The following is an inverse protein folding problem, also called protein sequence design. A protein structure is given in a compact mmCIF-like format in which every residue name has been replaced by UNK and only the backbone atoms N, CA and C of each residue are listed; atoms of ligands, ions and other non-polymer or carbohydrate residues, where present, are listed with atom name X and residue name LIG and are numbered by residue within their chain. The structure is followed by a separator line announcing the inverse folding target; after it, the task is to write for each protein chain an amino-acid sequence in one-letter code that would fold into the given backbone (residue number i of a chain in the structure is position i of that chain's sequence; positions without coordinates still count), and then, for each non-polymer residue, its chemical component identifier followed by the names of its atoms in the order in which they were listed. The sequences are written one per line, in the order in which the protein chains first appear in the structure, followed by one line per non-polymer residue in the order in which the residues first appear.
data_IF_002931173782
#
_entry.id   IF_002931173782
#
_cell.length_a   1.000
_cell.length_b   1.000
_cell.length_c   1.000
_cell.angle_alpha   90.00
_cell.angle_beta   90.00
_cell.angle_gamma   90.00
#
_symmetry.space_group_name_H-M   'P 1'
#
loop_
_entity.id
_entity.type
_entity.pdbx_description
1 polymer ?
#
# COMPACT_ATOMS: atom_id res chain seq x y z
N UNK A 1 12.63 -6.35 15.88
CA UNK A 1 13.40 -7.39 16.97
C UNK A 1 12.90 -7.77 18.30
N UNK A 2 11.94 -8.50 18.24
CA UNK A 2 11.52 -8.95 19.18
C UNK A 2 11.71 -10.49 19.38
N UNK A 3 12.89 -10.72 19.97
CA UNK A 3 13.13 -12.32 20.82
C UNK A 3 12.22 -12.07 21.84
N UNK A 4 11.44 -12.84 22.42
CA UNK A 4 10.74 -13.10 23.06
C UNK A 4 11.93 -13.59 24.04
N UNK A 5 11.23 -13.30 25.51
CA UNK A 5 12.39 -13.26 26.72
C UNK A 5 12.68 -14.72 26.96
N UNK A 6 11.98 -15.87 26.50
CA UNK A 6 12.40 -17.28 26.51
C UNK A 6 13.25 -17.96 25.72
N UNK A 7 13.18 -17.41 24.73
CA UNK A 7 14.51 -17.37 23.97
C UNK A 7 15.54 -16.54 23.01
N UNK A 8 16.92 -16.50 23.11
CA UNK A 8 17.61 -15.39 22.95
C UNK A 8 18.26 -15.95 21.11
N UNK A 9 17.94 -16.53 20.59
CA UNK A 9 17.86 -16.88 19.47
C UNK A 9 17.15 -16.67 18.48
N UNK A 10 17.69 -15.49 17.73
CA UNK A 10 17.14 -15.28 16.31
C UNK A 10 17.54 -15.58 14.61
N UNK A 11 16.78 -15.19 13.96
CA UNK A 11 17.29 -15.77 12.45
C UNK A 11 18.71 -15.32 11.95
N UNK A 12 19.40 -14.36 12.79
CA UNK A 12 20.41 -13.98 12.27
C UNK A 12 22.00 -14.56 13.11
N UNK A 13 21.42 -15.41 14.59
CA UNK A 13 22.26 -15.89 14.92
C UNK A 13 22.20 -17.27 14.58
N UNK A 14 20.89 -18.00 14.33
CA UNK A 14 20.33 -19.36 13.99
C UNK A 14 19.80 -19.13 12.33
N UNK A 15 20.06 -19.42 11.26
CA UNK A 15 19.13 -18.99 10.21
C UNK A 15 18.51 -20.53 10.02
N UNK A 16 18.39 -21.87 10.77
CA UNK A 16 17.28 -22.85 10.95
C UNK A 16 16.23 -22.45 11.63
N UNK A 17 16.70 -21.65 12.39
CA UNK A 17 15.14 -21.24 13.54
C UNK A 17 13.92 -20.96 12.84
N UNK A 18 13.36 -22.00 13.07
CA UNK A 18 11.45 -21.89 13.01
C UNK A 18 10.56 -21.18 13.59
N UNK A 19 10.65 -19.85 12.86
CA UNK A 19 9.26 -19.74 14.21
C UNK A 19 7.71 -19.72 14.01
N UNK A 20 7.16 -19.59 14.63
CA UNK A 20 5.37 -20.23 15.02
C UNK A 20 4.97 -18.27 15.26
N UNK A 21 3.94 -18.47 14.60
CA UNK A 21 2.85 -17.22 14.87
C UNK A 21 1.63 -18.14 15.54
N UNK A 22 1.49 -17.21 16.42
CA UNK A 22 -0.09 -17.69 17.44
C UNK A 22 -1.23 -17.20 17.13
N UNK A 23 -2.62 -17.41 17.61
CA UNK A 23 -3.99 -16.75 16.71
C UNK A 23 -4.22 -14.80 17.27
N UNK A 24 -3.15 -14.57 18.08
CA UNK A 24 -2.75 -13.34 18.80
C UNK A 24 -1.72 -12.80 18.00
N UNK A 25 -0.82 -13.30 17.11
CA UNK A 25 -0.24 -12.60 16.52
C UNK A 25 1.72 -12.42 16.79
N UNK A 26 1.67 -13.07 17.97
CA UNK A 26 2.70 -13.30 18.60
C UNK A 26 3.66 -13.85 18.10
N UNK A 27 5.51 -14.16 18.06
CA UNK A 27 6.09 -14.91 17.54
C UNK A 27 6.57 -15.83 18.70
N UNK A 28 6.84 -17.15 18.45
CA UNK A 28 7.40 -18.17 19.33
C UNK A 28 8.35 -19.09 18.53
N UNK A 29 9.82 -19.25 18.96
CA UNK A 29 10.23 -20.54 17.80
C UNK A 29 9.20 -21.79 18.22
N UNK A 30 10.01 -22.67 17.37
CA UNK A 30 9.10 -24.35 17.30
C UNK A 30 9.35 -24.83 18.80
N UNK A 31 10.43 -24.78 19.21
CA UNK A 31 10.82 -25.66 20.46
C UNK A 31 10.46 -24.97 21.54
N UNK A 32 10.37 -23.31 21.45
CA UNK A 32 9.84 -22.40 22.80
C UNK A 32 8.15 -23.00 22.77
N UNK A 33 7.42 -23.12 21.63
CA UNK A 33 5.42 -23.39 21.42
C UNK A 33 6.18 -25.44 22.38
N UNK A 34 6.52 -26.00 22.05
CA UNK A 34 6.54 -27.01 22.44
C UNK A 34 6.75 -27.24 23.83
N UNK A 35 8.04 -26.13 24.43
CA UNK A 35 8.15 -26.13 25.78
C UNK A 35 6.75 -25.07 26.56
N UNK A 36 6.67 -24.35 25.74
CA UNK A 36 5.34 -23.66 26.58
C UNK A 36 3.90 -24.72 26.78
N UNK A 37 3.64 -25.54 25.99
CA UNK A 37 2.42 -26.90 26.14
C UNK A 37 2.84 -27.33 26.91
N UNK A 38 4.27 -27.96 26.71
CA UNK A 38 4.62 -29.37 28.08
C UNK A 38 4.61 -28.88 29.45
N UNK A 39 4.51 -27.55 29.54
CA UNK A 39 4.44 -26.89 30.87
C UNK A 39 2.81 -26.51 31.04
N UNK A 40 1.87 -26.76 30.51
CA UNK A 40 0.44 -26.47 30.57
C UNK A 40 0.17 -25.11 30.36
N UNK A 41 0.91 -24.54 29.92
CA UNK A 41 0.81 -22.86 29.56
C UNK A 41 -0.40 -23.12 28.41
N UNK A 42 -1.69 -22.85 28.73
CA UNK A 42 -2.83 -22.14 27.72
C UNK A 42 -2.58 -20.87 27.14
N UNK A 43 -1.82 -19.96 27.79
CA UNK A 43 -1.84 -18.49 27.46
C UNK A 43 -0.31 -17.86 26.90
N UNK A 44 -0.82 -16.93 25.75
CA UNK A 44 0.39 -16.30 25.74
C UNK A 44 1.43 -15.37 26.51
N UNK A 45 2.68 -15.67 25.96
CA UNK A 45 3.80 -15.11 26.78
C UNK A 45 3.69 -13.70 27.55
N UNK A 46 3.16 -12.81 25.63
CA UNK A 46 3.16 -11.35 25.80
C UNK A 46 2.13 -10.89 25.97
N UNK A 47 0.68 -11.54 25.59
CA UNK A 47 -0.49 -10.56 25.77
C UNK A 47 -1.34 -11.45 26.93
N UNK A 48 -1.09 -13.07 27.17
CA UNK A 48 -1.77 -13.69 27.91
C UNK A 48 -3.23 -13.87 27.33
N UNK A 49 -3.16 -13.96 26.31
CA UNK A 49 -4.72 -14.51 25.26
C UNK A 49 -4.71 -15.61 25.40
N UNK A 50 -5.45 -16.70 25.47
CA UNK A 50 -5.84 -17.98 25.78
C UNK A 50 -5.35 -18.67 23.89
N UNK A 51 -4.59 -19.17 24.18
CA UNK A 51 -4.20 -20.02 22.74
C UNK A 51 -4.19 -21.67 22.83
N UNK A 52 -3.73 -22.23 21.35
CA UNK A 52 -4.10 -23.93 21.55
C UNK A 52 -2.48 -23.80 20.69
N UNK A 53 -2.05 -25.19 20.78
CA UNK A 53 -1.00 -25.95 19.86
C UNK A 53 -1.37 -25.94 18.35
N UNK A 54 -2.49 -26.35 18.22
CA UNK A 54 -3.02 -26.32 17.17
C UNK A 54 -3.28 -25.70 16.23
N UNK A 55 -3.35 -24.09 17.04
CA UNK A 55 -3.43 -23.12 16.06
C UNK A 55 -2.05 -22.27 15.62
N UNK A 56 -1.09 -22.95 16.27
CA UNK A 56 0.20 -22.30 15.67
C UNK A 56 0.44 -22.46 14.08
N UNK A 57 0.77 -21.76 13.64
CA UNK A 57 1.64 -21.64 12.50
C UNK A 57 2.85 -21.10 12.12
N UNK A 58 3.23 -21.86 11.04
CA UNK A 58 4.66 -21.19 10.43
C UNK A 58 4.93 -19.70 10.45
N UNK A 59 5.75 -19.45 10.69
CA UNK A 59 6.19 -17.60 10.15
C UNK A 59 6.41 -17.54 8.81
N UNK A 60 5.86 -17.38 7.67
CA UNK A 60 6.09 -17.36 6.05
C UNK A 60 6.77 -16.00 6.32
N UNK A 61 6.72 -14.85 6.45
CA UNK A 61 6.53 -13.40 6.24
C UNK A 61 7.48 -12.78 7.51
N UNK A 62 8.91 -11.94 7.49
CA UNK A 62 9.62 -11.79 8.56
C UNK A 62 8.57 -10.56 9.35
N UNK A 63 7.76 -9.61 8.82
CA UNK A 63 7.02 -8.63 9.11
C UNK A 63 5.53 -9.16 9.41
N UNK A 64 5.37 -9.01 10.54
CA UNK A 64 4.41 -10.10 11.28
C UNK A 64 2.79 -9.25 10.85
N UNK A 65 3.38 -7.62 10.46
CA UNK A 65 1.96 -6.63 9.18
C UNK A 65 1.58 -7.79 8.30
N UNK A 66 2.34 -8.28 7.67
CA UNK A 66 2.36 -9.04 6.30
C UNK A 66 1.81 -10.51 6.32
N UNK A 67 2.20 -10.89 7.39
CA UNK A 67 1.31 -11.43 8.19
C UNK A 67 0.30 -12.10 8.68
N UNK A 68 -0.33 -10.84 9.13
CA UNK A 68 -1.55 -10.33 9.29
C UNK A 68 -2.66 -10.23 8.30
N UNK A 69 -2.32 -8.95 7.23
CA UNK A 69 -2.85 -9.11 5.93
C UNK A 69 -3.27 -9.97 4.99
N UNK A 70 -2.32 -11.11 4.96
CA UNK A 70 -2.32 -12.58 4.40
C UNK A 70 -3.82 -13.28 4.83
N UNK A 71 -3.53 -12.99 6.31
CA UNK A 71 -4.39 -14.23 6.99
C UNK A 71 -5.76 -13.35 7.19
N UNK A 72 -5.80 -12.14 6.74
CA UNK A 72 -6.86 -11.63 6.51
C UNK A 72 -7.58 -11.45 4.96
N UNK A 73 -6.61 -11.45 4.52
CA UNK A 73 -7.38 -11.58 2.49
C UNK A 73 -7.69 -13.17 2.80
N UNK A 74 -6.78 -13.86 2.84
CA UNK A 74 -7.73 -15.63 3.04
C UNK A 74 -8.89 -15.76 3.73
N UNK A 75 -9.36 -14.96 5.22
CA UNK A 75 -10.46 -14.84 5.43
C UNK A 75 -11.76 -14.88 4.84
N UNK A 76 -11.41 -13.16 4.51
CA UNK A 76 -12.60 -12.29 3.26
C UNK A 76 -12.43 -13.45 2.08
N UNK A 77 -11.63 -13.44 1.30
CA UNK A 77 -11.49 -14.72 0.29
C UNK A 77 -12.40 -15.93 0.41
N UNK A 78 -12.23 -16.37 1.55
CA UNK A 78 -12.98 -17.62 2.24
C UNK A 78 -14.94 -17.10 2.22
N UNK A 79 -14.80 -15.96 3.31
CA UNK A 79 -16.29 -15.99 3.62
C UNK A 79 -17.06 -15.36 2.51
N UNK A 80 -16.28 -14.53 1.29
CA UNK A 80 -17.60 -14.12 0.01
C UNK A 80 -17.54 -15.25 -0.97
N UNK A 81 -16.55 -16.32 -0.83
CA UNK A 81 -15.94 -18.00 -1.66
C UNK A 81 -16.83 -17.39 -3.04
N UNK A 82 -16.32 -16.48 -3.59
CA UNK A 82 -17.29 -16.32 -5.13
C UNK A 82 -15.97 -16.81 -6.18
N UNK A 83 -16.37 -17.59 -7.27
CA UNK A 83 -15.74 -18.37 -8.84
C UNK A 83 -16.15 -17.56 -9.20
N UNK A 84 -14.95 -17.17 -10.65
CA UNK A 84 -15.60 -16.31 -12.24
C UNK A 84 -16.86 -16.52 -12.44
N UNK A 85 -17.02 -18.24 -12.72
CA UNK A 85 -18.50 -18.04 -12.88
C UNK A 85 -19.55 -17.48 -12.29
N UNK A 86 -19.64 -16.99 -11.39
CA UNK A 86 -20.68 -16.74 -10.17
C UNK A 86 -20.98 -14.74 -11.07
N UNK A 87 -20.24 -14.13 -11.94
CA UNK A 87 -20.70 -13.31 -12.11
C UNK A 87 -21.12 -12.90 -13.58
N UNK A 88 -22.26 -12.49 -13.74
CA UNK A 88 -23.11 -12.26 -14.95
C UNK A 88 -22.11 -11.26 -15.95
N UNK A 89 -21.39 -10.15 -15.45
CA UNK A 89 -20.63 -9.51 -16.52
C UNK A 89 -19.58 -8.80 -15.31
N UNK A 90 -18.34 -8.47 -16.32
CA UNK A 90 -17.35 -7.80 -16.18
C UNK A 90 -17.26 -6.66 -14.88
N UNK A 91 -18.46 -6.11 -14.80
CA UNK A 91 -18.98 -4.49 -13.95
C UNK A 91 -19.64 -5.74 -12.41
N UNK A 92 -19.65 -6.82 -12.61
CA UNK A 92 -20.12 -7.12 -11.45
C UNK A 92 -19.15 -7.71 -10.71
N UNK A 93 -18.06 -8.16 -11.25
CA UNK A 93 -16.60 -7.71 -10.54
C UNK A 93 -15.83 -7.01 -9.78
N UNK A 94 -16.59 -5.62 -9.59
CA UNK A 94 -16.11 -4.69 -8.83
C UNK A 94 -16.26 -4.58 -7.41
N UNK A 95 -17.22 -5.59 -6.84
CA UNK A 95 -17.66 -6.24 -5.96
C UNK A 95 -16.45 -6.85 -4.84
N UNK A 96 -15.58 -7.72 -6.11
CA UNK A 96 -14.40 -8.43 -5.80
C UNK A 96 -13.50 -7.98 -5.58
N UNK A 97 -13.05 -6.30 -5.85
CA UNK A 97 -12.17 -5.51 -5.11
C UNK A 97 -12.62 -4.83 -4.35
N UNK A 98 -13.80 -4.56 -4.15
CA UNK A 98 -14.11 -4.05 -2.60
C UNK A 98 -13.48 -4.83 -1.87
N UNK A 99 -12.92 -6.21 -1.69
CA UNK A 99 -12.33 -7.38 -0.81
C UNK A 99 -10.97 -6.46 -0.42
N UNK A 100 -10.42 -6.03 -1.30
CA UNK A 100 -8.94 -5.19 -0.73
C UNK A 100 -9.13 -4.23 -0.14
N UNK A 101 -10.17 -3.41 -0.03
CA UNK A 101 -11.24 -2.08 1.08
C UNK A 101 -11.41 -2.74 2.58
N UNK A 102 -11.79 -3.95 1.94
CA UNK A 102 -12.05 -4.45 3.31
C UNK A 102 -11.08 -4.96 4.30
N UNK A 103 -10.03 -5.38 3.49
CA UNK A 103 -8.92 -6.42 4.18
C UNK A 103 -8.11 -4.44 4.43
N UNK A 104 -7.90 -4.01 3.70
CA UNK A 104 -7.20 -2.63 4.44
C UNK A 104 -7.75 -2.06 5.12
N UNK A 105 -9.26 -2.08 5.65
CA UNK A 105 -9.97 -1.45 6.41
C UNK A 105 -9.53 -2.21 7.70
N UNK A 106 -9.94 -3.53 7.89
CA UNK A 106 -9.58 -4.47 9.16
C UNK A 106 -8.23 -4.64 9.32
N UNK A 107 -6.82 -3.78 8.70
CA UNK A 107 -5.73 -3.86 9.00
C UNK A 107 -5.28 -2.97 9.63
N UNK A 108 -6.18 -1.94 9.21
CA UNK A 108 -5.53 -0.51 9.76
C UNK A 108 -6.98 0.06 10.94
N UNK A 109 -7.69 -0.67 11.13
CA UNK A 109 -8.65 -0.43 11.94
C UNK A 109 -9.58 0.72 11.67
N UNK A 110 -10.06 0.58 10.96
CA UNK A 110 -10.50 1.74 10.16
C UNK A 110 -12.04 0.67 9.93
N UNK A 111 -13.29 1.51 10.28
CA UNK A 111 -14.57 1.15 10.27
C UNK A 111 -15.08 0.05 10.13
N UNK A 112 -14.37 -1.03 10.91
CA UNK A 112 -13.97 -2.69 11.46
C UNK A 112 -15.68 -2.76 12.46
N UNK A 113 -16.86 -2.36 12.75
CA UNK A 113 -17.80 -2.74 13.03
C UNK A 113 -18.88 -2.72 11.65
N UNK A 114 -18.55 -1.48 10.80
CA UNK A 114 -19.38 -1.63 9.68
C UNK A 114 -18.82 -2.68 8.77
N UNK A 115 -17.56 -2.81 8.67
CA UNK A 115 -16.84 -3.75 7.56
C UNK A 115 -17.14 -5.17 8.01
N UNK A 116 -17.30 -5.26 9.39
CA UNK A 116 -17.95 -6.84 9.41
C UNK A 116 -19.10 -6.95 9.63
N UNK A 117 -20.13 -6.24 9.86
CA UNK A 117 -21.42 -6.07 9.06
C UNK A 117 -21.74 -6.47 8.23
N UNK A 118 -21.20 -5.89 6.53
CA UNK A 118 -20.98 -5.56 5.97
C UNK A 118 -21.05 -7.63 5.75
N UNK A 119 -19.73 -7.74 5.92
CA UNK A 119 -19.13 -9.23 5.57
C UNK A 119 -20.33 -10.11 5.94
N UNK A 120 -20.49 -9.78 7.48
CA UNK A 120 -22.15 -10.85 7.87
C UNK A 120 -23.16 -10.98 6.68
N UNK A 121 -23.36 -9.66 6.29
CA UNK A 121 -25.00 -9.45 5.57
C UNK A 121 -24.55 -10.01 4.41
N UNK A 122 -22.93 -10.00 3.96
CA UNK A 122 -23.20 -10.28 2.17
C UNK A 122 -23.35 -11.97 2.69
N UNK A 123 -22.61 -12.79 3.90
CA UNK A 123 -22.48 -13.90 4.05
C UNK A 123 -23.99 -14.69 4.35
N UNK A 124 -24.98 -13.85 5.23
CA UNK A 124 -26.38 -13.98 5.00
C UNK A 124 -26.90 -14.17 3.64
N UNK A 125 -27.40 -13.10 2.93
CA UNK A 125 -27.25 -13.14 1.68
C UNK A 125 -27.19 -14.12 0.19
N UNK A 126 -26.01 -14.42 0.67
CA UNK A 126 -25.02 -15.22 -0.25
C UNK A 126 -24.64 -17.07 -0.12
N UNK A 127 -25.63 -17.32 1.02
CA UNK A 127 -25.41 -18.51 1.62
C UNK A 127 -25.07 -19.62 1.33
N UNK A 128 -26.08 -19.97 -0.01
CA UNK A 128 -26.30 -21.55 -0.96
C UNK A 128 -25.43 -21.40 -1.86
N UNK A 129 -25.02 -19.70 -2.71
CA UNK A 129 -23.83 -19.71 -3.39
C UNK A 129 -22.21 -20.09 -2.54
N UNK A 130 -22.35 -19.78 -1.56
CA UNK A 130 -21.52 -19.68 -0.95
C UNK A 130 -21.16 -21.89 -0.42
N UNK A 131 -22.14 -22.02 -0.13
CA UNK A 131 -22.02 -23.40 0.29
C UNK A 131 -21.45 -24.22 -1.02
N UNK A 132 -22.37 -23.87 -2.19
CA UNK A 132 -22.22 -24.85 -3.90
C UNK A 132 -20.69 -24.32 -3.81
N UNK A 133 -19.80 -23.74 -3.81
CA UNK A 133 -18.71 -22.93 -4.47
C UNK A 133 -18.16 -24.12 -3.39
N UNK A 134 -18.33 -24.02 -2.05
CA UNK A 134 -17.26 -25.07 -1.45
C UNK A 134 -17.19 -26.80 -1.47
N UNK A 135 -18.30 -27.63 -1.93
CA UNK A 135 -18.19 -28.59 -2.66
C UNK A 135 -17.55 -28.84 -4.06
N UNK A 136 -17.07 -27.53 -4.70
CA UNK A 136 -16.58 -27.60 -5.82
C UNK A 136 -14.54 -27.49 -6.08
N UNK A 137 -14.46 -28.86 -6.50
CA UNK A 137 -13.10 -28.74 -6.16
C UNK A 137 -12.14 -27.51 -6.46
N UNK A 138 -11.23 -27.36 -5.67
CA UNK A 138 -10.87 -25.81 -5.88
C UNK A 138 -9.56 -25.94 -7.02
N UNK A 139 -9.51 -25.20 -8.05
CA UNK A 139 -8.74 -25.18 -9.07
C UNK A 139 -7.38 -24.84 -8.19
N UNK A 140 -6.37 -25.19 -8.65
CA UNK A 140 -5.15 -25.02 -8.21
C UNK A 140 -4.66 -24.22 -8.77
N UNK A 141 -4.21 -22.69 -8.18
CA UNK A 141 -3.76 -21.58 -8.93
C UNK A 141 -4.10 -20.21 -7.94
N UNK A 142 -3.52 -20.60 -6.78
CA UNK A 142 -3.49 -19.27 -6.01
C UNK A 142 -2.81 -18.03 -6.68
N UNK A 143 -1.73 -18.29 -7.82
CA UNK A 143 -0.84 -17.87 -8.66
C UNK A 143 -1.51 -16.93 -10.18
N UNK A 144 -2.92 -17.10 -10.37
CA UNK A 144 -3.34 -17.26 -11.44
C UNK A 144 -4.58 -16.32 -10.75
N UNK A 145 -5.26 -16.29 -9.77
CA UNK A 145 -6.37 -15.60 -9.09
C UNK A 145 -5.32 -14.02 -9.38
N UNK A 146 -4.37 -13.57 -8.92
CA UNK A 146 -4.05 -13.10 -8.51
C UNK A 146 -3.51 -11.78 -9.81
N UNK A 147 -3.01 -12.49 -10.53
CA UNK A 147 -2.99 -12.02 -12.26
C UNK A 147 -4.11 -11.95 -13.23
N UNK A 148 -5.29 -12.72 -12.65
CA UNK A 148 -6.26 -12.61 -13.71
C UNK A 148 -7.47 -11.77 -13.06
N UNK A 149 -6.94 -11.27 -11.92
CA UNK A 149 -8.21 -9.79 -11.02
C UNK A 149 -7.28 -8.85 -11.41
N UNK A 150 -5.92 -8.98 -11.73
CA UNK A 150 -5.56 -7.89 -12.15
C UNK A 150 -5.23 -7.58 -13.67
N UNK A 151 -5.49 -8.12 -13.75
CA UNK A 151 -5.75 -8.08 -15.75
C UNK A 151 -7.32 -7.58 -15.56
N UNK A 152 -8.03 -7.94 -15.03
CA UNK A 152 -9.90 -7.24 -14.88
C UNK A 152 -9.84 -6.16 -14.68
N UNK A 153 -8.76 -5.66 -13.30
CA UNK A 153 -8.62 -4.47 -13.02
C UNK A 153 -8.08 -3.38 -14.34
N UNK A 154 -7.30 -3.78 -15.14
CA UNK A 154 -6.38 -3.03 -15.49
C UNK A 154 -7.61 -3.07 -16.60
N UNK A 155 -8.43 -4.07 -17.90
CA UNK A 155 -8.91 -3.91 -18.38
C UNK A 155 -10.33 -3.48 -18.09
N UNK A 156 -10.54 -3.47 -17.41
CA UNK A 156 -11.68 -2.20 -16.68
C UNK A 156 -11.73 -1.04 -16.66
N UNK A 157 -10.39 -0.63 -16.30
CA UNK A 157 -9.60 0.37 -16.20
C UNK A 157 -9.65 1.17 -17.84
N UNK A 158 -9.03 0.03 -18.74
CA UNK A 158 -9.29 0.64 -19.91
C UNK A 158 -10.32 0.73 -20.63
N UNK A 159 -11.56 0.10 -20.28
CA UNK A 159 -12.78 0.13 -20.77
C UNK A 159 -14.08 1.08 -19.75
N UNK A 160 -14.20 0.85 -19.05
CA UNK A 160 -15.15 2.10 -17.96
C UNK A 160 -14.65 3.19 -17.93
N UNK A 161 -13.36 3.73 -17.62
CA UNK A 161 -12.67 4.99 -17.48
C UNK A 161 -13.20 5.14 -16.10
N UNK A 162 -13.67 4.66 -15.11
CA UNK A 162 -14.63 5.21 -14.41
C UNK A 162 -14.11 4.64 -12.64
N UNK A 163 -13.38 5.07 -11.90
CA UNK A 163 -12.56 4.92 -10.65
C UNK A 163 -13.68 5.06 -9.37
N UNK A 164 -14.21 3.93 -8.66
CA UNK A 164 -14.95 3.87 -7.12
C UNK A 164 -13.83 4.89 -6.90
N UNK A 165 -15.08 5.82 -6.10
CA UNK A 165 -15.14 6.56 -5.25
C UNK A 165 -13.85 6.18 -3.75
N UNK A 166 -14.43 4.77 -3.43
CA UNK A 166 -13.25 3.66 -2.71
C UNK A 166 -11.97 3.84 -2.86
N UNK A 167 -11.07 3.58 -3.95
CA UNK A 167 -10.23 3.97 -4.25
C UNK A 167 -9.71 5.32 -3.98
N UNK A 168 -10.32 6.43 -3.70
CA UNK A 168 -10.13 7.64 -3.26
C UNK A 168 -9.75 7.60 -1.95
N UNK A 169 -9.74 7.03 -1.19
CA UNK A 169 -9.23 6.51 0.28
C UNK A 169 -8.05 6.63 0.59
N UNK A 170 -7.75 6.66 1.78
CA UNK A 170 -6.27 7.06 2.46
C UNK A 170 -6.02 7.12 3.97
N UNK A 171 -5.33 6.38 4.07
CA UNK A 171 -4.94 6.22 5.63
C UNK A 171 -2.98 7.07 5.90
N UNK A 172 -3.41 8.33 6.52
CA UNK A 172 -2.51 9.31 6.54
C UNK A 172 -2.05 9.09 7.88
N UNK A 173 -0.32 8.62 7.92
CA UNK A 173 0.69 7.72 9.17
C UNK A 173 1.67 9.09 9.44
N UNK A 174 1.53 9.90 10.26
CA UNK A 174 2.97 10.49 10.49
C UNK A 174 4.06 9.94 10.89
N UNK A 175 5.08 10.27 10.10
CA UNK A 175 6.17 9.72 10.51
C UNK A 175 6.93 10.35 11.14
N UNK A 176 7.54 10.44 11.87
CA UNK A 176 8.53 11.57 13.13
C UNK A 176 9.99 11.89 11.98
N UNK A 177 10.26 12.83 11.51
CA UNK A 177 11.66 12.84 11.41
C UNK A 177 12.59 13.52 12.19
N UNK A 178 12.65 14.77 12.84
CA UNK A 178 14.14 15.04 13.55
C UNK A 178 13.00 15.54 14.56
N UNK A 179 14.24 16.60 15.28
CA UNK A 179 13.96 17.31 16.61
C UNK A 179 12.61 16.74 17.51
N UNK A 180 11.80 17.75 18.31
CA UNK A 180 10.67 17.69 19.13
C UNK A 180 9.18 17.08 18.80
N UNK A 181 9.02 15.56 19.56
CA UNK A 181 7.99 14.97 18.85
C UNK A 181 6.72 15.48 18.95
N UNK A 182 6.26 16.97 19.89
CA UNK A 182 5.47 17.47 19.94
C UNK A 182 5.37 18.16 19.22
N UNK A 183 6.17 18.40 18.19
CA UNK A 183 5.94 19.60 17.13
C UNK A 183 5.37 18.86 16.01
N UNK A 184 3.90 19.12 15.07
CA UNK A 184 3.22 18.03 13.90
C UNK A 184 4.10 18.69 12.95
N UNK A 185 5.36 19.89 12.80
CA UNK A 185 5.57 20.54 11.81
C UNK A 185 7.32 19.52 11.19
N UNK A 186 7.58 18.30 12.31
CA UNK A 186 8.78 17.94 12.55
C UNK A 186 8.04 15.58 12.16
N UNK A 187 6.79 16.13 11.35
CA UNK A 187 6.28 14.82 10.95
C UNK A 187 6.06 14.73 9.68
N UNK A 188 6.04 14.09 8.69
CA UNK A 188 5.75 13.45 7.62
C UNK A 188 4.35 12.70 7.38
N UNK A 189 3.76 12.87 7.36
CA UNK A 189 2.56 12.37 6.40
C UNK A 189 2.63 11.20 5.40
N UNK A 190 3.01 9.90 5.65
CA UNK A 190 2.68 8.65 4.80
C UNK A 190 1.55 8.14 4.46
N UNK A 191 0.74 8.61 3.63
CA UNK A 191 -0.56 8.28 2.84
C UNK A 191 -0.30 6.53 2.30
N UNK A 192 -1.26 5.52 2.91
CA UNK A 192 -1.63 3.90 2.78
C UNK A 192 -2.99 4.31 2.18
N UNK A 193 -2.47 3.62 0.68
CA UNK A 193 -3.83 3.45 0.10
C UNK A 193 -3.81 1.72 -0.01
N UNK A 194 -5.01 1.43 -0.08
CA UNK A 194 -5.36 -0.07 -0.88
C UNK A 194 -4.43 -0.57 -1.91
N UNK A 195 -4.23 -2.02 -2.26
CA UNK A 195 -3.88 -2.67 -2.96
C UNK A 195 -4.39 -2.61 -4.12
N UNK A 196 -5.34 -1.77 -4.29
CA UNK A 196 -6.79 -2.15 -5.32
C UNK A 196 -6.19 -0.47 -6.30
N UNK A 197 -5.86 0.15 -5.27
CA UNK A 197 -5.50 1.66 -5.36
C UNK A 197 -4.21 1.87 -6.51
N UNK A 198 -3.26 0.61 -5.89
CA UNK A 198 -1.60 1.09 -5.62
C UNK A 198 -0.98 0.36 -6.92
N UNK A 199 -1.82 -0.74 -7.43
CA UNK A 199 -1.27 -1.66 -8.57
C UNK A 199 -1.75 -0.98 -9.92
N UNK A 200 -3.08 -0.47 -10.20
CA UNK A 200 -3.45 0.59 -11.35
C UNK A 200 -2.49 1.39 -11.24
N UNK A 201 -2.21 2.38 -9.98
CA UNK A 201 -1.53 3.87 -9.93
C UNK A 201 -0.30 3.02 -10.67
N UNK A 202 0.14 2.15 -10.27
CA UNK A 202 1.77 1.71 -11.05
C UNK A 202 1.74 1.35 -12.36
N UNK A 203 0.74 0.92 -12.69
CA UNK A 203 0.37 0.66 -14.17
C UNK A 203 0.26 1.73 -15.36
N UNK A 204 -0.35 2.53 -14.83
CA UNK A 204 -0.84 3.92 -15.36
C UNK A 204 0.97 4.84 -15.45
N UNK A 205 1.19 4.46 -14.20
CA UNK A 205 2.32 5.19 -14.13
C UNK A 205 4.05 4.68 -15.02
N UNK A 206 3.94 3.60 -15.11
CA UNK A 206 4.95 2.87 -16.70
C UNK A 206 4.04 3.06 -17.40
N UNK A 207 2.54 3.17 -17.67
CA UNK A 207 2.67 3.83 -19.37
C UNK A 207 3.03 5.26 -19.72
N UNK A 208 2.45 6.34 -18.46
CA UNK A 208 3.13 7.52 -18.94
C UNK A 208 4.14 7.59 -18.58
N UNK A 209 5.09 6.93 -18.39
CA UNK A 209 6.88 6.91 -18.37
C UNK A 209 7.30 7.54 -19.82
N UNK A 210 7.17 6.65 -21.25
CA UNK A 210 7.76 7.33 -22.14
C UNK A 210 7.03 8.68 -22.93
N UNK A 211 5.98 8.74 -22.12
CA UNK A 211 5.52 10.14 -22.29
C UNK A 211 5.83 11.61 -21.32
N UNK A 212 6.72 11.26 -20.27
CA UNK A 212 7.17 12.09 -19.03
C UNK A 212 8.47 11.96 -19.92
N UNK A 213 9.06 11.27 -20.42
CA UNK A 213 10.70 11.15 -20.57
C UNK A 213 11.04 12.11 -21.72
N UNK A 214 9.75 12.01 -22.58
CA UNK A 214 9.98 13.12 -23.96
C UNK A 214 9.57 14.44 -23.92
N UNK A 215 9.11 14.77 -22.24
CA UNK A 215 8.30 16.06 -22.34
C UNK A 215 9.20 16.87 -20.72
N UNK A 216 10.13 16.03 -20.08
CA UNK A 216 11.08 16.82 -19.19
C UNK A 216 12.00 16.98 -19.02
N UNK A 217 12.96 18.02 -18.68
CA UNK A 217 14.30 18.41 -19.16
C UNK A 217 15.29 17.39 -18.55
N UNK A 218 16.38 17.71 -19.25
CA UNK A 218 17.55 16.62 -19.15
C UNK A 218 18.14 16.93 -17.63
N UNK A 219 18.20 18.16 -17.26
CA UNK A 219 19.06 17.70 -16.17
C UNK A 219 17.50 17.80 -14.47
N UNK A 220 16.58 17.59 -14.97
CA UNK A 220 16.15 17.07 -13.78
C UNK A 220 15.91 15.55 -13.73
N UNK A 221 16.70 14.68 -12.57
CA UNK A 221 16.74 13.54 -12.46
C UNK A 221 16.03 13.26 -11.51
N UNK A 222 15.39 13.34 -10.88
CA UNK A 222 14.82 13.15 -9.58
C UNK A 222 12.98 12.33 -9.68
N UNK A 223 13.30 11.42 -9.45
CA UNK A 223 12.44 9.78 -9.99
C UNK A 223 12.03 9.90 -11.68
N UNK A 224 13.41 9.84 -12.08
CA UNK A 224 13.68 9.45 -12.92
C UNK A 224 14.50 8.21 -12.98
N UNK A 225 13.79 6.95 -13.98
CA UNK A 225 14.77 5.65 -14.56
C UNK A 225 15.70 5.67 -14.91
N UNK A 226 16.81 5.03 -14.12
CA UNK A 226 18.38 5.37 -14.38
C UNK A 226 19.36 6.51 -14.26
N UNK A 227 18.54 7.28 -13.34
CA UNK A 227 19.08 8.60 -13.42
C UNK A 227 19.31 8.63 -11.25
N UNK A 228 20.33 9.27 -10.92
CA UNK A 228 20.62 9.11 -9.21
C UNK A 228 21.00 10.44 -9.02
N UNK A 229 21.36 10.68 -7.60
CA UNK A 229 21.86 12.01 -6.83
C UNK A 229 23.65 11.64 -7.58
N UNK A 230 24.02 10.52 -7.43
CA UNK A 230 25.25 10.69 -8.00
C UNK A 230 25.50 11.48 -9.09
N UNK A 231 25.15 11.04 -10.20
CA UNK A 231 25.19 11.79 -11.34
C UNK A 231 24.97 13.42 -11.55
N UNK A 232 23.78 13.92 -10.35
CA UNK A 232 23.58 15.13 -10.66
C UNK A 232 24.78 15.90 -9.86
N UNK A 233 25.75 15.08 -8.46
CA UNK A 233 26.43 15.64 -7.74
C UNK A 233 27.70 15.70 -8.17
N UNK A 234 28.04 14.30 -9.85
CA UNK A 234 28.79 14.73 -9.94
C UNK A 234 28.84 15.52 -11.30
N UNK A 235 27.76 15.95 -11.77
CA UNK A 235 27.60 16.99 -12.86
C UNK A 235 27.70 18.44 -12.19
N UNK A 236 27.35 19.16 -10.96
CA UNK A 236 27.68 20.01 -10.49
C UNK A 236 29.42 19.96 -10.01
N UNK A 237 29.73 19.06 -9.73
CA UNK A 237 31.34 19.00 -9.41
C UNK A 237 32.02 19.29 -10.49
N UNK A 238 31.88 18.52 -11.67
CA UNK A 238 32.18 19.58 -12.86
C UNK A 238 32.28 20.72 -13.79
N UNK A 239 31.38 21.42 -13.10
CA UNK A 239 30.13 22.47 -13.20
C UNK A 239 31.46 23.58 -12.72
N UNK A 240 31.42 23.14 -11.11
CA UNK A 240 32.42 23.97 -9.87
C UNK A 240 33.86 24.22 -10.37
N UNK A 241 34.14 22.41 -10.44
CA UNK A 241 35.81 22.51 -10.99
C UNK A 241 36.15 23.31 -12.42
N UNK A 242 35.28 23.56 -13.49
CA UNK A 242 35.46 24.13 -14.62
C UNK A 242 35.75 25.46 -14.11
N UNK A 243 34.31 25.91 -13.99
CA UNK A 243 34.33 28.05 -13.16
C UNK A 243 35.44 27.77 -12.63
N UNK A 244 35.84 26.88 -11.54
CA UNK A 244 37.23 27.45 -10.80
C UNK A 244 38.15 27.41 -11.85
N UNK A 245 38.81 26.91 -12.64
CA UNK A 245 39.94 26.46 -13.57
C UNK A 245 40.04 27.94 -14.13
N UNK A 246 38.83 28.39 -14.49
CA UNK A 246 38.70 29.67 -15.45
C UNK A 246 38.19 31.04 -14.62
N UNK A 247 39.01 30.73 -13.49
CA UNK A 247 38.23 31.98 -12.50
C UNK A 247 37.03 32.00 -12.35
N UNK A 248 35.99 31.84 -12.61
CA UNK A 248 34.93 32.36 -12.62
C UNK A 248 34.31 32.49 -11.52
N UNK A 249 33.79 33.68 -11.07
CA UNK A 249 32.69 33.81 -9.81
C UNK A 249 31.47 32.99 -10.15
N UNK A 250 31.35 32.29 -9.11
CA UNK A 250 30.55 31.35 -8.74
C UNK A 250 29.78 31.19 -7.90
N UNK A 251 28.14 31.38 -7.91
CA UNK A 251 27.59 31.80 -6.62
C UNK A 251 26.28 29.96 -7.30
N UNK A 252 26.54 28.84 -5.73
CA UNK A 252 25.40 27.82 -6.22
C UNK A 252 24.58 28.29 -4.75
N UNK A 253 23.34 28.28 -5.49
CA UNK A 253 21.17 28.38 -5.16
C UNK A 253 21.17 26.91 -4.75
N UNK A 254 20.91 26.59 -3.32
CA UNK A 254 19.60 25.68 -3.09
C UNK A 254 18.00 26.20 -3.02
N UNK A 255 17.46 24.94 -3.23
CA UNK A 255 15.83 25.58 -3.11
C UNK A 255 15.83 24.40 -2.90
N UNK A 256 14.53 24.29 -1.97
CA UNK A 256 13.69 23.55 -1.03
C UNK A 256 12.80 23.79 -0.85
N UNK A 257 11.43 23.11 -1.75
CA UNK A 257 10.38 23.31 -1.66
C UNK A 257 9.54 22.27 -0.23
N UNK A 258 8.62 23.55 0.80
CA UNK A 258 8.02 23.46 1.83
C UNK A 258 6.86 22.29 1.61
N UNK A 259 6.60 20.70 2.02
CA UNK A 259 5.47 20.38 1.72
C UNK A 259 4.81 20.14 -0.15
N UNK A 260 6.15 19.77 -0.27
CA UNK A 260 5.84 19.94 -2.34
C UNK A 260 5.07 19.10 -2.73
N UNK A 261 4.50 17.85 -1.98
CA UNK A 261 3.79 16.72 -2.21
C UNK A 261 2.68 17.28 -2.15
N UNK A 262 2.20 17.47 -0.47
CA UNK A 262 1.14 17.90 -0.02
C UNK A 262 0.01 19.54 -0.75
N UNK A 263 1.57 20.22 -0.98
CA UNK A 263 1.12 21.61 -1.71
C UNK A 263 1.01 21.42 -3.16
N UNK A 264 0.69 20.22 -4.32
CA UNK A 264 0.96 20.08 -5.42
C UNK A 264 -1.10 20.38 -5.67
N UNK A 265 -1.04 21.85 -6.69
CA UNK A 265 -2.38 22.41 -7.44
C UNK A 265 -2.65 21.48 -8.36
N UNK A 266 -4.20 20.41 -8.17
CA UNK A 266 -4.44 19.47 -9.28
C UNK A 266 -5.04 20.10 -10.23
N UNK A 267 -5.77 20.99 -10.66
CA UNK A 267 -5.61 21.91 -11.86
C UNK A 267 -5.23 22.51 -12.43
N UNK A 268 -4.34 23.09 -12.26
CA UNK A 268 -2.93 23.42 -12.54
C UNK A 268 -2.02 22.54 -13.14
N UNK A 269 -1.98 21.36 -12.72
CA UNK A 269 -1.38 20.49 -13.38
C UNK A 269 -1.49 19.35 -14.54
N UNK A 270 -3.26 19.57 -14.06
CA UNK A 270 -4.26 18.99 -15.30
C UNK A 270 -3.98 19.70 -16.18
N UNK A 271 -3.88 20.92 -16.16
CA UNK A 271 -4.09 22.11 -17.46
C UNK A 271 -2.72 22.12 -18.01
N UNK A 272 -1.45 21.13 -17.46
CA UNK A 272 -0.17 21.21 -17.77
C UNK A 272 -0.14 19.95 -18.53
N UNK A 273 -0.67 18.70 -18.29
CA UNK A 273 -0.40 17.50 -18.68
C UNK A 273 -1.18 17.79 -20.27
N UNK A 274 -2.59 18.67 -20.23
CA UNK A 274 -3.71 18.63 -21.17
C UNK A 274 -2.43 19.74 -22.15
N UNK A 275 -1.81 20.48 -22.14
CA UNK A 275 -1.19 21.52 -22.85
C UNK A 275 0.16 20.45 -23.52
N UNK A 276 0.45 19.69 -22.95
CA UNK A 276 1.68 18.85 -23.19
C UNK A 276 1.31 17.94 -24.14
N UNK A 277 -0.16 17.19 -24.50
CA UNK A 277 -0.56 16.42 -25.08
C UNK A 277 -0.59 14.85 -24.73
N UNK A 278 -0.70 15.07 -23.20
CA UNK A 278 -1.28 14.08 -22.66
C UNK A 278 -2.28 12.53 -23.62
N UNK A 279 -2.03 11.29 -23.44
CA UNK A 279 -3.04 10.81 -24.23
C UNK A 279 -4.63 11.01 -23.35
N UNK A 280 -5.87 11.36 -23.86
CA UNK A 280 -7.09 11.41 -23.08
C UNK A 280 -7.58 10.56 -22.53
N UNK A 281 -7.01 8.88 -22.47
CA UNK A 281 -7.32 8.74 -21.45
C UNK A 281 -6.82 8.37 -21.00
N UNK A 282 -5.48 8.67 -20.38
CA UNK A 282 -4.56 8.90 -19.14
C UNK A 282 -5.01 10.30 -18.48
N UNK A 283 -5.30 11.04 -18.83
CA UNK A 283 -5.99 12.26 -18.18
C UNK A 283 -7.03 12.40 -17.62
N UNK A 284 -8.08 11.20 -18.87
CA UNK A 284 -9.67 11.18 -17.67
C UNK A 284 -9.31 10.32 -16.56
N UNK A 285 -8.42 8.96 -16.25
CA UNK A 285 -7.97 8.36 -15.28
C UNK A 285 -7.17 9.06 -14.35
N UNK A 286 -6.29 9.74 -14.61
CA UNK A 286 -5.69 10.94 -13.78
C UNK A 286 -6.90 11.81 -12.67
N UNK A 287 -7.71 12.02 -13.53
CA UNK A 287 -8.66 12.74 -13.14
C UNK A 287 -9.29 12.29 -12.15
N UNK A 288 -10.21 11.04 -12.75
CA UNK A 288 -10.99 10.33 -11.61
C UNK A 288 -10.15 9.77 -10.88
N UNK A 289 -9.13 9.66 -10.28
CA UNK A 289 -8.17 9.02 -9.46
C UNK A 289 -8.04 9.70 -8.51
N UNK A 290 -7.75 11.37 -9.08
CA UNK A 290 -7.74 12.37 -8.04
C UNK A 290 -8.95 13.76 -7.29
N UNK A 291 -9.72 13.35 -8.78
CA UNK A 291 -11.37 14.49 -8.26
C UNK A 291 -11.74 14.14 -6.73
N UNK A 292 -12.32 12.70 -6.26
CA UNK A 292 -12.71 12.75 -5.21
C UNK A 292 -11.99 12.12 -3.67
N UNK A 293 -10.55 12.46 -3.58
CA UNK A 293 -9.98 11.77 -2.63
C UNK A 293 -10.26 12.13 -1.42
N UNK A 294 -10.64 11.72 -0.24
CA UNK A 294 -10.30 12.05 1.29
C UNK A 294 -9.51 10.64 2.13
N UNK A 295 -9.08 11.25 3.38
CA UNK A 295 -8.00 10.69 4.25
C UNK A 295 -8.39 11.06 5.51
N UNK A 296 -8.00 9.90 6.38
CA UNK A 296 -7.96 10.06 7.65
C UNK A 296 -7.00 9.94 8.23
N UNK A 297 -6.37 10.72 8.82
CA UNK A 297 -5.49 10.33 9.99
C UNK A 297 -5.25 9.62 11.33
N UNK A 298 -3.99 9.01 10.94
CA UNK A 298 -4.17 7.71 12.63
C UNK A 298 -2.80 7.96 13.43
N UNK A 299 -3.15 8.64 14.84
CA UNK A 299 -1.77 8.61 15.36
C UNK A 299 -2.31 7.95 16.89
N UNK A 300 -0.75 6.85 16.67
CA UNK A 300 -0.97 5.64 17.67
C UNK A 300 -2.20 5.01 17.24
N UNK A 301 -2.85 4.96 18.27
CA UNK A 301 -4.20 3.86 18.58
C UNK A 301 -5.94 4.98 17.90
N UNK A 302 -5.67 6.64 18.12
CA UNK A 302 -6.09 7.28 17.58
C UNK A 302 -6.80 7.25 16.60
N UNK A 303 -8.00 7.33 15.29
CA UNK A 303 -8.23 7.56 14.10
C UNK A 303 -9.19 8.99 13.84
N UNK A 304 -8.86 9.45 13.25
CA UNK A 304 -9.47 10.88 13.28
C UNK A 304 -10.54 10.78 12.52
N UNK A 305 -11.49 11.80 12.19
CA UNK A 305 -13.06 11.33 11.55
C UNK A 305 -11.92 11.50 9.93
N UNK A 306 -12.92 11.57 8.83
CA UNK A 306 -12.19 11.60 7.18
C UNK A 306 -12.68 13.03 7.03
N UNK A 307 -11.72 13.32 6.33
CA UNK A 307 -11.45 14.96 5.38
C UNK A 307 -11.46 14.55 4.10
N UNK A 308 -11.81 15.52 3.28
CA UNK A 308 -11.32 15.75 1.58
C UNK A 308 -10.31 16.25 1.53
N UNK A 309 -9.85 16.02 0.36
CA UNK A 309 -8.34 16.60 -0.05
C UNK A 309 -8.44 16.96 -1.01
N UNK A 310 -8.50 18.38 -1.27
CA UNK A 310 -8.57 18.87 -2.78
C UNK A 310 -7.22 19.46 -3.29
N UNK A 311 -6.22 19.37 -2.45
CA UNK A 311 -5.07 19.67 -2.69
C UNK A 311 -3.96 18.82 -2.82
N UNK A 312 -2.30 18.47 -3.12
CA UNK A 312 -1.81 17.70 -3.17
C UNK A 312 -1.97 16.39 -3.95
N UNK A 313 -1.13 15.11 -3.51
CA UNK A 313 -0.93 14.04 -3.99
C UNK A 313 -0.22 13.15 -2.29
N UNK A 314 -0.84 11.84 -3.05
CA UNK A 314 -0.99 10.96 -1.70
C UNK A 314 0.59 10.54 -1.60
N UNK A 315 1.19 11.14 -0.73
CA UNK A 315 2.14 10.72 -0.15
C UNK A 315 2.79 9.25 0.11
N UNK A 316 3.43 8.43 -0.89
CA UNK A 316 3.49 6.95 -0.72
C UNK A 316 2.32 6.28 -1.82
N UNK A 317 1.79 7.00 -2.72
CA UNK A 317 1.01 6.65 -4.05
C UNK A 317 2.52 6.31 -4.65
N UNK A 318 2.72 5.29 -5.51
CA UNK A 318 3.52 5.13 -6.61
C UNK A 318 3.57 6.12 -7.80
N UNK A 319 2.44 6.51 -8.33
CA UNK A 319 1.81 7.76 -8.98
C UNK A 319 2.51 9.31 -8.46
N UNK A 320 2.52 9.24 -7.16
CA UNK A 320 2.87 10.46 -7.17
C UNK A 320 3.99 11.44 -7.30
N UNK A 321 5.14 10.07 -7.28
CA UNK A 321 6.50 10.84 -8.17
C UNK A 321 6.27 11.68 -9.50
N UNK A 322 5.76 10.85 -10.39
CA UNK A 322 5.01 11.31 -11.37
C UNK A 322 4.33 12.62 -11.61
N UNK A 323 3.47 13.01 -10.68
CA UNK A 323 2.87 14.38 -10.34
C UNK A 323 4.12 15.58 -10.21
N UNK A 324 4.82 14.85 -8.94
CA UNK A 324 6.21 16.01 -8.52
C UNK A 324 7.16 16.65 -10.16
N UNK A 325 7.57 15.51 -10.50
CA UNK A 325 8.22 15.56 -11.64
C UNK A 325 7.82 16.97 -12.77
N UNK A 326 6.77 17.38 -12.89
CA UNK A 326 6.32 18.40 -13.47
C UNK A 326 6.21 19.58 -13.28
#
# INVERSE_FOLDING_TARGET
MNSSKICRANKYNNPQLKLMVNTCGHSLCENCVEVLFARGSGLCVQCKTPIRKANFRYQLFEDPLVQKEVELRKKILSDFNKREDDFDSLEDLFPRLSNDVLVFNLMNDIDVDETKKYVEQYKKENKDIIKRNRLRPVCFGMNTYFVKNLFIVVYNLQFTKHIPSSWGKSLIVPIFKKKCRNDCRNHRGSSLIPIVTKVPASVILRRLTPFRETNIREQQAGFRPGRGCIDQIFTLRQILELRHAHRRPTIAMFLDLKGAFDSVDRDALMGYFLRKGMPQKYFNLLRSLYSHTSSRERVYNNLSRPFVTSSGVRQGCPLSPYWRTH
#
